data_IF_539520900097
#
_entry.id   IF_539520900097
#
_cell.length_a   1.000
_cell.length_b   1.000
_cell.length_c   1.000
_cell.angle_alpha   90.00
_cell.angle_beta   90.00
_cell.angle_gamma   90.00
#
_symmetry.space_group_name_H-M   'P 1'
#
loop_
_entity.id
_entity.type
_entity.pdbx_description
1 polymer ?
#
# COMPACT_ATOMS: atom_id res chain seq x y z
N UNK A 1 -5.44 5.56 36.71
CA UNK A 1 -6.76 4.76 36.66
C UNK A 1 -7.87 6.08 36.66
N UNK A 2 -8.03 7.39 37.19
CA UNK A 2 -8.02 8.69 36.83
C UNK A 2 -8.32 8.96 35.64
N UNK A 3 -6.96 9.44 34.77
CA UNK A 3 -6.85 10.23 33.78
C UNK A 3 -7.33 8.89 32.43
N UNK A 4 -7.37 7.99 32.48
CA UNK A 4 -7.50 7.34 31.30
C UNK A 4 -9.49 6.92 31.62
N UNK A 5 -9.99 7.31 32.40
CA UNK A 5 -11.73 7.19 32.67
C UNK A 5 -11.90 8.51 31.80
N UNK A 6 -11.14 9.94 32.25
CA UNK A 6 -11.55 11.41 31.41
C UNK A 6 -11.93 11.07 30.24
N UNK A 7 -10.65 10.42 29.43
CA UNK A 7 -11.17 9.36 28.07
C UNK A 7 -11.89 8.98 27.70
N UNK A 8 -12.29 7.97 28.54
CA UNK A 8 -13.44 7.08 28.47
C UNK A 8 -14.74 7.21 28.50
N UNK A 9 -14.39 8.63 29.53
CA UNK A 9 -16.33 8.69 29.76
C UNK A 9 -17.11 9.80 28.30
N UNK A 10 -15.96 9.89 27.21
CA UNK A 10 -16.91 9.99 26.16
C UNK A 10 -16.39 8.58 25.17
N UNK A 11 -16.27 7.49 25.31
CA UNK A 11 -16.17 6.78 24.70
C UNK A 11 -16.83 5.33 25.63
N UNK A 12 -18.21 4.80 24.69
CA UNK A 12 -18.67 3.72 25.15
C UNK A 12 -17.76 2.74 25.96
N UNK A 13 -18.28 2.36 27.60
CA UNK A 13 -17.90 1.69 28.24
C UNK A 13 -17.73 0.52 28.57
N UNK A 14 -16.75 -0.39 28.31
CA UNK A 14 -16.76 -1.97 28.39
C UNK A 14 -15.32 -2.43 29.67
N UNK A 15 -15.96 -2.54 30.65
CA UNK A 15 -14.76 -2.88 31.93
C UNK A 15 -15.08 -3.67 32.40
N UNK A 16 -15.22 -5.30 31.76
CA UNK A 16 -15.16 -7.22 32.93
C UNK A 16 -14.18 -6.90 32.82
N UNK A 17 -13.10 -7.87 33.64
CA UNK A 17 -11.92 -8.24 34.06
C UNK A 17 -11.39 -8.88 32.41
N UNK A 18 -10.90 -8.21 32.01
CA UNK A 18 -9.25 -8.33 30.85
C UNK A 18 -8.67 -9.20 30.79
N UNK A 19 -8.72 -10.52 30.64
CA UNK A 19 -7.88 -11.60 30.41
C UNK A 19 -7.09 -11.19 29.37
N UNK A 20 -5.88 -11.68 29.07
CA UNK A 20 -4.96 -11.08 27.84
C UNK A 20 -5.45 -12.11 26.53
N UNK A 21 -5.85 -12.93 26.53
CA UNK A 21 -6.96 -13.84 25.54
C UNK A 21 -7.58 -13.66 25.34
N UNK A 22 -8.43 -12.71 26.14
CA UNK A 22 -10.18 -11.97 25.55
C UNK A 22 -9.54 -10.61 25.01
N UNK A 23 -8.93 -10.35 25.15
CA UNK A 23 -8.41 -8.86 24.33
C UNK A 23 -8.24 -9.37 23.18
N UNK A 24 -6.96 -10.37 23.03
CA UNK A 24 -6.47 -10.56 21.28
C UNK A 24 -7.70 -11.16 20.61
N UNK A 25 -8.93 -11.62 21.45
CA UNK A 25 -9.63 -12.30 20.32
C UNK A 25 -10.72 -11.39 19.96
N UNK A 26 -11.20 -10.39 20.87
CA UNK A 26 -11.68 -9.36 20.86
C UNK A 26 -11.12 -9.00 19.50
N UNK A 27 -9.94 -8.40 19.60
CA UNK A 27 -9.16 -7.67 18.54
C UNK A 27 -9.61 -8.51 17.26
N UNK A 28 -9.43 -9.35 17.13
CA UNK A 28 -9.40 -10.98 15.87
C UNK A 28 -10.96 -10.58 15.13
N UNK A 29 -11.56 -10.39 16.17
CA UNK A 29 -13.25 -10.36 15.93
C UNK A 29 -13.60 -9.14 15.30
N UNK A 30 -13.13 -7.60 15.49
CA UNK A 30 -13.16 -6.74 15.06
C UNK A 30 -12.24 -6.26 14.38
N UNK A 31 -11.48 -7.34 13.88
CA UNK A 31 -10.69 -7.13 12.29
C UNK A 31 -11.28 -7.97 11.57
N UNK A 32 -11.90 -8.89 11.81
CA UNK A 32 -12.95 -9.39 10.60
C UNK A 32 -14.03 -9.01 10.78
N UNK A 33 -14.91 -8.41 11.90
CA UNK A 33 -16.14 -7.27 11.59
C UNK A 33 -16.23 -6.54 10.30
N UNK A 34 -16.46 -6.68 9.20
CA UNK A 34 -16.61 -5.85 7.88
C UNK A 34 -17.51 -4.22 7.89
N UNK A 35 -18.08 -4.56 9.08
CA UNK A 35 -18.89 -3.27 9.66
C UNK A 35 -18.19 -2.39 10.13
N UNK A 36 -16.79 -2.70 11.01
CA UNK A 36 -16.28 -1.84 11.98
C UNK A 36 -15.01 -1.38 10.92
N UNK A 37 -14.58 -0.01 11.29
CA UNK A 37 -13.79 0.48 9.60
C UNK A 37 -12.42 1.19 10.78
N UNK A 38 -12.64 1.26 12.01
CA UNK A 38 -11.65 1.54 12.90
C UNK A 38 -11.66 0.91 14.51
N UNK A 39 -10.44 0.55 15.13
CA UNK A 39 -9.68 -0.24 16.12
C UNK A 39 -8.48 1.09 16.90
N UNK A 40 -9.35 1.28 18.46
CA UNK A 40 -8.44 2.09 19.14
C UNK A 40 -8.38 0.92 20.10
N UNK A 41 -7.00 0.99 20.47
CA UNK A 41 -6.53 0.09 22.04
C UNK A 41 -5.87 0.99 23.14
N UNK A 42 -6.87 1.16 23.82
CA UNK A 42 -6.42 2.50 24.75
C UNK A 42 -5.58 2.02 25.64
N UNK A 43 -4.87 3.08 25.72
CA UNK A 43 -3.37 2.75 26.71
C UNK A 43 -3.62 3.33 28.23
N UNK A 44 -2.83 3.33 28.93
CA UNK A 44 -2.00 1.99 29.15
C UNK A 44 -3.13 0.78 29.03
N UNK A 45 -3.25 -0.15 29.01
CA UNK A 45 -3.76 -1.54 29.52
C UNK A 45 -4.21 -1.46 30.95
N UNK A 46 -5.23 -1.64 31.62
CA UNK A 46 -5.36 -1.64 32.70
C UNK A 46 -6.10 -3.20 33.22
N UNK A 47 -5.27 -4.22 33.65
CA UNK A 47 -5.58 -5.56 33.51
C UNK A 47 -4.32 -5.55 35.11
N UNK A 48 -5.11 -6.37 35.85
CA UNK A 48 -3.89 -7.13 37.19
C UNK A 48 -3.32 -8.13 36.30
N UNK A 49 -3.45 -8.78 35.12
CA UNK A 49 -2.32 -9.50 34.73
C UNK A 49 -1.40 -8.66 33.62
N UNK A 50 -0.05 -9.28 33.73
CA UNK A 50 0.90 -8.95 32.68
C UNK A 50 0.24 -8.76 30.84
N UNK A 51 0.20 -8.01 31.31
CA UNK A 51 -0.01 -8.06 29.52
C UNK A 51 1.02 -7.32 28.51
N UNK A 52 1.59 -8.36 27.64
CA UNK A 52 2.49 -7.42 26.19
C UNK A 52 1.46 -6.25 25.23
N UNK A 53 1.51 -5.19 25.59
CA UNK A 53 1.30 -4.26 25.03
C UNK A 53 1.54 -4.12 23.53
N UNK A 54 2.80 -4.71 22.98
CA UNK A 54 2.97 -4.26 21.74
C UNK A 54 2.20 -5.43 21.13
N UNK A 55 2.59 -6.46 21.57
CA UNK A 55 1.65 -8.01 20.80
C UNK A 55 0.10 -7.79 20.56
N UNK A 56 -0.53 -6.66 21.56
CA UNK A 56 -1.73 -6.46 21.35
C UNK A 56 -2.00 -5.63 19.89
N UNK A 57 -1.06 -4.47 20.48
CA UNK A 57 -1.08 -3.06 19.36
C UNK A 57 -1.39 -3.92 17.91
N UNK A 58 0.10 -4.58 17.71
CA UNK A 58 0.28 -5.38 16.87
C UNK A 58 -0.52 -6.55 16.16
N UNK A 59 -1.56 -6.45 16.63
CA UNK A 59 -2.44 -7.72 16.27
C UNK A 59 -3.47 -6.70 15.35
N UNK A 60 -3.61 -5.48 15.47
CA UNK A 60 -4.66 -4.50 15.12
C UNK A 60 -4.45 -4.57 13.86
N UNK A 61 -5.59 -5.05 12.81
CA UNK A 61 -5.30 -5.06 11.12
C UNK A 61 -5.03 -3.27 10.67
N UNK A 62 -3.70 -3.37 10.14
CA UNK A 62 -3.39 -2.17 9.71
C UNK A 62 -4.20 -0.89 9.16
N UNK A 63 -5.09 -1.34 8.43
CA UNK A 63 -6.35 -0.99 7.67
C UNK A 63 -7.48 -0.36 8.56
N UNK A 64 -7.50 -0.85 9.73
CA UNK A 64 -8.32 -0.09 11.06
C UNK A 64 -7.56 0.11 12.02
N UNK A 65 -6.03 -0.05 11.57
CA UNK A 65 -5.33 0.96 13.06
C UNK A 65 -5.54 2.55 13.00
N UNK A 66 -6.91 3.55 13.76
CA UNK A 66 -7.20 4.72 13.30
C UNK A 66 -6.03 5.41 14.48
N UNK A 67 -5.30 5.01 15.32
CA UNK A 67 -4.30 5.56 16.21
C UNK A 67 -3.24 5.35 15.59
N UNK A 68 -3.36 5.12 14.59
CA UNK A 68 -1.56 4.65 13.72
C UNK A 68 -0.36 3.77 14.70
N UNK A 69 -0.62 3.27 15.71
CA UNK A 69 -0.01 2.54 16.94
C UNK A 69 0.91 1.40 16.46
N UNK A 70 0.47 0.40 15.25
CA UNK A 70 0.63 -0.28 14.38
C UNK A 70 2.08 -0.41 14.08
N UNK A 71 3.29 -1.58 13.99
CA UNK A 71 4.74 -1.20 13.38
C UNK A 71 4.52 -1.00 12.30
N UNK A 72 3.32 -1.52 11.66
CA UNK A 72 3.16 -1.28 9.98
C UNK A 72 2.87 -0.03 9.70
N UNK A 73 2.01 1.07 10.79
CA UNK A 73 1.26 2.17 10.01
C UNK A 73 2.78 2.94 10.56
N UNK A 74 3.35 2.97 11.80
CA UNK A 74 4.56 3.45 11.87
C UNK A 74 5.60 3.37 11.20
N UNK A 75 5.73 2.18 10.87
CA UNK A 75 6.70 2.28 9.70
C UNK A 75 6.80 2.97 8.49
N UNK A 76 5.54 2.62 7.95
CA UNK A 76 5.22 4.03 7.03
C UNK A 76 5.45 5.24 7.02
N UNK A 77 4.88 5.76 7.97
CA UNK A 77 4.85 7.06 8.44
C UNK A 77 6.49 7.22 8.38
N UNK A 78 7.48 6.40 8.98
CA UNK A 78 8.98 6.93 9.18
C UNK A 78 9.38 6.97 8.04
N UNK A 79 9.03 6.27 6.92
CA UNK A 79 8.93 6.20 4.98
C UNK A 79 8.52 6.96 4.51
N UNK A 80 8.15 8.02 5.06
CA UNK A 80 6.93 9.44 4.50
C UNK A 80 5.91 8.94 3.63
N UNK A 81 5.32 7.47 3.83
CA UNK A 81 4.19 6.85 2.95
C UNK A 81 2.48 7.89 3.62
N UNK A 82 2.93 9.49 3.92
CA UNK A 82 1.95 9.75 4.54
C UNK A 82 0.40 9.57 3.93
N UNK A 83 0.60 9.60 2.77
CA UNK A 83 -1.00 9.03 1.91
C UNK A 83 -0.99 7.72 2.08
N UNK A 84 -0.80 6.62 2.98
CA UNK A 84 -0.71 5.38 2.70
C UNK A 84 -0.87 5.07 4.39
N UNK A 85 -0.63 5.44 5.07
CA UNK A 85 -0.37 5.29 6.52
C UNK A 85 -1.57 5.76 7.54
N UNK A 86 -1.93 5.55 8.86
CA UNK A 86 -2.73 6.07 9.69
C UNK A 86 -1.47 6.95 10.40
N UNK A 87 -2.03 8.10 11.16
CA UNK A 87 -0.81 9.41 11.63
C UNK A 87 -1.67 9.12 13.05
N UNK A 88 -0.77 8.51 14.12
CA UNK A 88 -1.57 8.62 15.73
C UNK A 88 -2.05 10.83 16.06
N UNK A 89 -2.72 10.25 16.51
CA UNK A 89 -3.94 11.46 16.44
C UNK A 89 -3.29 12.42 17.34
N UNK A 90 -2.58 12.40 18.36
CA UNK A 90 -1.70 13.41 18.98
C UNK A 90 -0.75 14.37 18.47
N UNK A 91 0.27 13.32 17.65
CA UNK A 91 1.07 14.35 16.53
C UNK A 91 0.18 14.85 15.35
N UNK A 92 -0.69 14.23 14.68
CA UNK A 92 -1.62 14.73 14.24
C UNK A 92 -2.30 16.29 14.43
N UNK A 93 -2.74 16.11 15.37
CA UNK A 93 -3.46 17.40 16.22
C UNK A 93 -2.28 18.54 15.99
N UNK A 94 -0.90 18.43 16.76
CA UNK A 94 0.30 19.43 16.92
C UNK A 94 0.30 19.38 15.44
N UNK A 95 0.67 18.75 14.30
CA UNK A 95 0.64 19.55 13.26
C UNK A 95 -0.30 20.55 12.84
N UNK A 96 -1.62 20.00 12.63
CA UNK A 96 -3.03 21.19 12.65
C UNK A 96 -2.94 22.00 13.23
N UNK A 97 -2.20 22.50 14.61
CA UNK A 97 -2.36 23.21 15.40
C UNK A 97 -1.28 24.27 15.02
N UNK A 98 0.19 23.56 14.16
CA UNK A 98 1.10 24.75 13.91
C UNK A 98 0.99 24.95 12.77
N UNK A 99 -0.26 24.20 11.67
CA UNK A 99 -0.35 25.00 10.48
C UNK A 99 -1.54 25.63 10.49
N UNK A 100 -2.03 26.27 11.61
CA UNK A 100 -2.89 27.27 12.16
C UNK A 100 -2.21 28.62 12.22
N UNK A 101 -0.75 28.66 12.85
CA UNK A 101 0.04 29.50 12.53
C UNK A 101 0.30 30.20 11.36
N UNK A 102 0.17 29.84 10.67
CA UNK A 102 0.24 30.27 8.67
C UNK A 102 1.90 29.97 8.83
N UNK A 103 2.81 29.67 9.52
CA UNK A 103 4.33 29.41 9.71
C UNK A 103 4.40 28.44 8.78
N UNK A 104 5.52 28.42 7.76
CA UNK A 104 5.95 27.38 7.41
C UNK A 104 6.84 26.70 7.93
N UNK A 105 6.66 25.17 7.78
CA UNK A 105 7.38 23.98 8.64
C UNK A 105 9.03 24.38 7.73
N UNK A 106 8.37 24.18 6.54
CA UNK A 106 10.13 24.10 5.27
C UNK A 106 11.32 24.59 5.85
N UNK A 107 12.51 24.16 6.05
CA UNK A 107 13.83 24.91 6.95
C UNK A 107 13.89 24.96 8.12
N UNK A 108 12.78 25.28 8.92
CA UNK A 108 12.68 25.69 10.12
C UNK A 108 13.32 24.37 11.17
N UNK A 109 14.24 24.56 11.62
CA UNK A 109 14.82 24.16 13.01
C UNK A 109 13.39 23.46 13.83
N UNK A 110 12.78 22.64 14.00
CA UNK A 110 12.46 21.33 15.06
C UNK A 110 12.48 20.84 16.32
N UNK A 111 12.43 20.83 17.11
CA UNK A 111 12.65 19.92 18.33
C UNK A 111 12.08 19.51 19.06
N UNK A 112 11.87 17.97 19.10
CA UNK A 112 10.59 17.03 19.95
C UNK A 112 11.40 16.86 21.23
N UNK A 113 11.00 17.09 22.12
CA UNK A 113 11.03 16.58 23.59
C UNK A 113 10.45 15.18 23.80
N UNK A 114 11.12 14.25 23.42
CA UNK A 114 10.21 12.70 24.13
C UNK A 114 10.71 11.98 22.59
N UNK A 115 10.79 10.53 23.05
CA UNK A 115 10.35 9.61 21.78
C UNK A 115 9.84 8.51 22.02
N UNK A 116 8.31 8.96 22.67
CA UNK A 116 7.60 7.98 23.08
C UNK A 116 7.05 7.11 21.28
N UNK A 117 6.40 6.25 21.81
CA UNK A 117 6.04 5.72 20.30
C UNK A 117 4.34 6.71 20.17
N UNK A 118 3.88 6.63 21.03
CA UNK A 118 2.15 7.87 20.84
C UNK A 118 2.33 9.26 20.54
N UNK A 119 3.97 9.77 20.58
CA UNK A 119 4.18 11.38 20.60
C UNK A 119 5.33 11.32 20.06
N UNK A 120 6.20 11.41 20.85
CA UNK A 120 7.72 11.73 20.30
C UNK A 120 8.22 11.30 18.78
N UNK A 121 8.02 10.10 18.38
CA UNK A 121 8.79 9.38 17.52
C UNK A 121 7.63 9.68 16.40
N UNK A 122 6.28 9.25 16.18
CA UNK A 122 5.62 9.68 14.97
C UNK A 122 5.51 11.48 14.65
N UNK A 123 5.85 12.68 15.96
CA UNK A 123 6.00 14.20 15.43
C UNK A 123 7.37 14.12 14.86
N UNK A 124 8.50 13.55 15.06
CA UNK A 124 9.75 13.78 14.56
C UNK A 124 9.61 13.48 13.44
N UNK A 125 8.96 11.92 12.31
CA UNK A 125 8.64 11.92 11.50
C UNK A 125 7.27 13.07 10.82
N UNK A 126 6.49 13.44 10.99
CA UNK A 126 5.59 14.01 10.85
C UNK A 126 6.37 15.47 9.85
N UNK A 127 7.31 15.93 11.39
CA UNK A 127 7.89 17.21 10.72
C UNK A 127 9.08 16.92 9.65
N UNK A 128 9.65 15.83 9.92
CA UNK A 128 10.52 15.94 8.61
C UNK A 128 10.32 15.78 7.32
N UNK A 129 9.00 15.12 7.35
CA UNK A 129 8.23 14.85 6.23
C UNK A 129 7.15 16.51 5.79
N UNK A 130 7.04 16.72 6.59
CA UNK A 130 7.29 18.22 6.23
C UNK A 130 8.16 19.45 6.22
N UNK A 131 9.57 18.88 5.94
CA UNK A 131 10.81 19.27 5.13
C UNK A 131 11.18 20.57 6.18
N UNK A 132 10.84 20.06 8.00
CA UNK A 132 11.54 20.26 8.72
C UNK A 132 12.80 19.88 9.20
N UNK A 133 14.31 20.70 9.16
CA UNK A 133 15.45 19.96 10.22
C UNK A 133 14.88 19.78 11.81
N UNK A 134 14.76 18.55 11.63
CA UNK A 134 14.35 17.87 13.39
C UNK A 134 15.68 17.11 14.15
N UNK A 135 15.34 17.71 15.35
CA UNK A 135 16.17 17.33 16.95
C UNK A 135 15.34 16.46 17.65
N UNK A 136 15.48 15.34 17.70
CA UNK A 136 15.04 14.37 19.12
C UNK A 136 15.85 14.76 20.15
N UNK A 137 15.44 15.45 21.27
CA UNK A 137 15.69 15.12 22.62
C UNK A 137 14.84 14.13 23.57
N UNK A 138 15.68 13.85 24.60
CA UNK A 138 15.47 12.05 25.87
C UNK A 138 16.04 12.93 27.06
N UNK A 139 15.59 11.90 27.45
CA UNK A 139 16.42 11.77 29.26
C UNK A 139 17.68 11.70 28.92
N UNK A 140 18.40 11.56 28.31
CA UNK A 140 19.91 11.55 28.15
C UNK A 140 20.51 12.40 27.00
N UNK A 141 20.00 13.54 26.74
CA UNK A 141 19.94 14.88 25.74
C UNK A 141 20.90 15.78 26.97
N UNK A 142 22.13 16.04 26.49
CA UNK A 142 22.95 16.33 27.77
C UNK A 142 22.65 17.78 28.09
N UNK A 143 22.75 18.55 26.99
CA UNK A 143 22.40 20.04 27.56
C UNK A 143 20.94 19.95 26.61
N UNK A 144 19.57 19.86 27.29
CA UNK A 144 18.29 20.05 26.72
C UNK A 144 18.09 22.06 26.83
N UNK A 145 18.54 22.76 27.49
CA UNK A 145 18.24 24.30 27.92
C UNK A 145 18.61 24.44 25.77
N UNK A 146 19.48 24.14 26.08
CA UNK A 146 21.21 24.76 24.46
C UNK A 146 20.00 24.17 23.36
N UNK A 147 19.69 23.08 23.47
CA UNK A 147 18.43 22.64 21.93
C UNK A 147 17.55 23.06 22.30
N UNK A 148 16.65 23.33 22.97
CA UNK A 148 16.01 23.83 23.20
C UNK A 148 15.51 25.40 22.31
N UNK A 149 16.43 26.42 23.30
CA UNK A 149 17.01 27.50 22.74
C UNK A 149 17.53 27.46 20.90
N UNK A 150 17.36 26.78 20.61
CA UNK A 150 17.68 26.89 19.00
C UNK A 150 16.33 26.77 18.05
N UNK A 151 15.41 26.25 18.61
CA UNK A 151 14.27 25.97 18.23
C UNK A 151 13.36 26.36 17.82
N UNK A 152 12.85 26.61 16.12
CA UNK A 152 11.76 27.60 15.74
C UNK A 152 10.83 27.04 16.15
N UNK A 153 10.31 25.61 16.33
CA UNK A 153 9.56 25.12 16.42
C UNK A 153 9.45 23.85 17.61
N UNK A 154 9.17 23.82 18.96
CA UNK A 154 8.96 22.93 20.19
C UNK A 154 8.28 22.34 19.87
N UNK A 155 8.07 20.92 20.19
CA UNK A 155 6.74 19.83 20.61
C UNK A 155 7.15 18.85 21.75
N UNK A 156 6.50 19.19 23.01
CA UNK A 156 6.75 18.26 24.12
C UNK A 156 5.79 17.44 24.49
N UNK A 157 5.94 16.36 24.74
CA UNK A 157 5.19 15.33 25.32
C UNK A 157 5.81 14.12 26.08
N UNK A 158 6.56 14.25 27.44
CA UNK A 158 7.38 14.03 28.38
C UNK A 158 6.35 13.61 29.40
N UNK A 159 5.49 14.25 29.76
CA UNK A 159 5.18 13.87 31.20
C UNK A 159 5.57 14.41 32.25
N UNK A 160 6.57 15.27 32.28
CA UNK A 160 7.09 16.47 33.32
C UNK A 160 6.59 17.96 33.33
N UNK A 161 5.99 17.66 34.52
CA UNK A 161 5.21 18.94 34.93
C UNK A 161 6.00 20.55 35.25
N UNK A 162 5.60 21.37 33.90
CA UNK A 162 6.54 22.44 33.71
C UNK A 162 8.06 22.37 33.99
N UNK A 163 8.91 21.27 33.91
CA UNK A 163 9.77 21.34 33.41
C UNK A 163 10.73 22.25 32.34
N UNK A 164 10.06 22.28 30.89
CA UNK A 164 10.85 23.53 30.05
C UNK A 164 10.55 24.40 30.32
N UNK A 165 11.10 25.37 30.72
CA UNK A 165 11.07 26.47 31.82
C UNK A 165 11.50 27.84 29.90
N UNK A 166 10.89 28.98 30.49
CA UNK A 166 10.47 29.83 29.07
C UNK A 166 12.07 30.29 28.81
N UNK A 167 12.91 30.54 29.80
CA UNK A 167 14.16 31.05 29.43
C UNK A 167 14.89 30.19 28.47
N UNK A 168 14.36 29.03 28.69
CA UNK A 168 15.20 28.07 27.48
C UNK A 168 14.70 28.34 26.17
N UNK A 169 13.61 29.31 25.66
CA UNK A 169 12.42 28.75 24.13
C UNK A 169 13.44 30.26 23.80
N UNK A 170 13.61 29.91 22.49
CA UNK A 170 14.10 30.63 21.16
C UNK A 170 13.06 31.80 21.16
N UNK A 171 13.04 33.03 20.78
CA UNK A 171 12.16 34.38 20.82
C UNK A 171 11.81 34.30 19.53
N UNK A 172 10.11 34.55 19.53
CA UNK A 172 9.22 34.04 18.49
C UNK A 172 8.88 32.33 18.03
N UNK A 173 9.71 31.73 19.07
CA UNK A 173 9.10 30.29 18.90
C UNK A 173 7.98 29.98 18.61
N UNK A 174 7.72 28.45 17.72
CA UNK A 174 5.93 27.66 18.32
C UNK A 174 6.14 26.84 19.29
N UNK A 175 5.46 26.72 20.02
CA UNK A 175 5.85 25.95 21.50
C UNK A 175 4.19 25.25 21.27
N UNK A 176 4.35 23.65 20.92
CA UNK A 176 3.30 22.60 21.53
C UNK A 176 3.78 22.34 22.45
N UNK A 177 2.74 22.10 23.57
CA UNK A 177 2.72 20.85 24.76
C UNK A 177 2.07 20.02 24.75
N UNK A 178 2.04 18.64 24.74
CA UNK A 178 1.16 17.78 24.68
C UNK A 178 1.60 17.23 26.05
N UNK A 179 1.80 17.58 27.30
CA UNK A 179 1.66 16.73 28.44
C UNK A 179 0.55 17.23 29.19
N UNK A 180 0.40 16.50 30.11
CA UNK A 180 -0.99 16.29 30.62
C UNK A 180 -0.37 15.81 32.68
N UNK A 181 -0.21 16.74 33.24
CA UNK A 181 0.34 16.45 34.53
C UNK A 181 -0.61 17.11 35.40
N UNK A 182 -1.21 16.01 36.41
CA UNK A 182 -1.72 16.87 37.37
C UNK A 182 -0.95 16.59 38.98
N UNK A 183 -1.08 17.97 39.04
CA UNK A 183 -0.68 18.60 40.54
C UNK A 183 -1.42 18.94 41.47
N UNK A 184 -1.31 19.12 43.10
CA UNK A 184 -1.86 19.82 43.71
C UNK A 184 -1.96 21.40 43.98
N UNK A 185 -3.11 21.46 43.70
CA UNK A 185 -3.66 22.85 43.67
C UNK A 185 -4.98 23.42 44.83
N UNK A 186 -4.46 23.37 46.06
CA UNK A 186 -5.88 23.97 46.81
C UNK A 186 -6.59 24.93 46.36
N UNK A 187 -5.92 25.80 45.77
CA UNK A 187 -7.06 26.84 45.36
C UNK A 187 -8.21 26.52 44.30
N UNK A 188 -8.12 25.71 43.82
CA UNK A 188 -8.97 24.23 42.84
C UNK A 188 -10.25 23.88 43.76
N UNK A 189 -11.21 23.59 43.33
CA UNK A 189 -12.35 22.98 43.89
C UNK A 189 -11.98 21.68 44.50
N UNK A 190 -11.40 20.98 43.35
CA UNK A 190 -10.52 19.28 42.73
C UNK A 190 -9.31 19.42 43.60
N UNK A 191 -9.16 20.45 44.32
CA UNK A 191 -7.47 20.47 44.88
C UNK A 191 -6.54 19.71 44.12
N UNK A 192 -6.66 19.88 42.44
CA UNK A 192 -6.36 19.47 41.43
C UNK A 192 -5.84 20.47 40.58
N UNK A 193 -4.61 20.87 39.74
CA UNK A 193 -4.50 21.25 38.44
C UNK A 193 -3.85 20.87 37.57
N UNK A 194 -4.10 20.65 36.60
CA UNK A 194 -3.72 19.93 35.10
C UNK A 194 -2.34 21.44 34.39
N UNK A 195 -1.59 20.77 34.49
CA UNK A 195 -0.35 21.48 33.93
C UNK A 195 0.43 20.84 32.67
N UNK A 196 0.90 21.54 31.92
CA UNK A 196 1.85 20.90 30.45
C UNK A 196 3.12 20.68 31.31
N UNK A 197 3.79 20.24 29.99
CA UNK A 197 5.45 19.99 30.26
C UNK A 197 6.32 21.08 30.70
N UNK A 198 5.54 22.50 29.54
CA UNK A 198 6.35 23.68 29.58
C UNK A 198 5.89 24.28 31.05
N UNK A 199 6.50 25.38 31.49
CA UNK A 199 6.03 26.13 32.34
C UNK A 199 5.03 27.61 31.64
N UNK A 200 3.93 27.47 31.20
CA UNK A 200 3.34 27.93 30.81
C UNK A 200 3.65 29.94 30.54
N UNK A 201 3.45 30.39 32.14
CA UNK A 201 3.93 32.06 32.29
C UNK A 201 5.03 32.23 32.06
N UNK A 202 5.69 31.31 31.81
CA UNK A 202 7.29 32.21 31.96
C UNK A 202 7.49 31.81 30.21
N UNK A 203 6.89 31.28 29.21
CA UNK A 203 6.89 30.80 28.01
C UNK A 203 5.84 31.81 27.07
N UNK A 204 4.87 31.87 27.57
CA UNK A 204 3.91 33.08 27.24
C UNK A 204 4.74 34.13 26.07
N UNK A 205 5.23 34.42 26.59
CA UNK A 205 5.72 35.89 26.67
C UNK A 205 6.74 35.92 25.71
N UNK A 206 7.80 34.76 25.28
CA UNK A 206 8.96 34.77 24.40
C UNK A 206 8.31 33.84 23.03
N UNK A 207 7.49 32.84 23.03
CA UNK A 207 6.83 32.06 22.20
C UNK A 207 6.13 33.15 20.87
N UNK A 208 5.86 33.14 19.75
CA UNK A 208 5.26 34.03 18.78
C UNK A 208 4.03 33.05 19.05
N UNK A 209 3.87 31.37 18.99
CA UNK A 209 2.62 30.85 19.19
C UNK A 209 2.85 29.50 20.33
N UNK A 210 1.62 29.22 21.17
CA UNK A 210 1.87 28.92 22.82
C UNK A 210 0.54 27.89 22.84
N UNK A 211 0.82 26.66 22.70
CA UNK A 211 -0.93 25.79 23.22
C UNK A 211 -0.53 26.10 24.98
N UNK A 212 -2.03 26.30 25.24
CA UNK A 212 -2.37 26.26 26.51
C UNK A 212 -2.41 24.58 27.21
N UNK A 213 -2.30 24.27 28.15
CA UNK A 213 -2.91 23.04 29.10
C UNK A 213 -3.41 23.63 30.57
N UNK A 214 -4.93 23.13 30.78
CA UNK A 214 -5.65 22.22 29.49
C UNK A 214 -6.09 23.39 28.07
N UNK A 215 -6.43 22.62 27.20
CA UNK A 215 -7.44 23.21 26.10
C UNK A 215 -6.48 23.09 24.85
N UNK A 216 -5.59 23.04 24.47
CA UNK A 216 -4.17 22.75 23.58
C UNK A 216 -4.30 21.49 23.00
N UNK A 217 -3.39 20.65 23.01
CA UNK A 217 -2.88 19.52 22.41
C UNK A 217 -4.99 18.44 22.13
N UNK A 218 -4.75 18.66 24.08
CA UNK A 218 -5.68 17.12 24.80
C UNK A 218 -7.25 17.25 23.53
N UNK A 219 -7.80 18.46 23.22
CA UNK A 219 -9.00 18.16 22.34
C UNK A 219 -8.82 18.07 21.11
N UNK A 220 -7.70 18.29 20.66
CA UNK A 220 -7.49 18.47 18.92
C UNK A 220 -7.04 16.79 18.79
N UNK A 221 -6.72 15.96 20.09
CA UNK A 221 -6.41 14.59 19.85
C UNK A 221 -8.20 14.01 19.43
N UNK A 222 -9.45 14.32 20.71
CA UNK A 222 -10.23 13.84 19.81
C UNK A 222 -10.76 14.12 18.54
N UNK A 223 -10.62 15.52 18.04
CA UNK A 223 -10.96 15.49 16.66
C UNK A 223 -9.83 14.94 15.63
N UNK A 224 -8.68 14.82 15.55
CA UNK A 224 -7.95 14.03 14.52
C UNK A 224 -8.69 12.86 14.03
N UNK A 225 -9.03 11.93 15.64
CA UNK A 225 -9.64 10.90 15.66
C UNK A 225 -11.16 10.67 15.04
N UNK A 226 -11.65 11.65 14.64
CA UNK A 226 -13.15 11.87 14.28
C UNK A 226 -12.54 12.30 12.65
N UNK A 227 -11.78 12.89 12.82
CA UNK A 227 -11.46 13.55 11.34
C UNK A 227 -10.88 12.38 10.81
N UNK A 228 -10.69 11.39 10.78
CA UNK A 228 -10.63 10.30 10.11
C UNK A 228 -11.72 9.58 9.47
N UNK A 229 -11.54 10.15 8.18
CA UNK A 229 -12.56 9.49 7.13
C UNK A 229 -12.33 8.32 7.18
N UNK A 230 -12.85 7.16 7.19
CA UNK A 230 -12.49 5.86 6.81
C UNK A 230 -12.05 6.23 5.27
N UNK A 231 -11.00 5.66 5.14
CA UNK A 231 -10.16 5.52 3.89
C UNK A 231 -11.86 5.35 2.81
N UNK A 232 -11.64 6.31 2.14
CA UNK A 232 -12.61 5.57 1.02
C UNK A 232 -12.68 4.73 0.49
N UNK A 233 -13.02 3.55 0.92
CA UNK A 233 -12.67 2.03 0.20
C UNK A 233 -12.18 2.60 -1.05
N UNK A 234 -10.65 2.27 -1.34
CA UNK A 234 -10.29 1.33 -2.38
C UNK A 234 -10.90 0.30 -1.79
N UNK A 235 -12.45 -0.24 -2.77
CA UNK A 235 -13.10 -1.08 -2.86
C UNK A 235 -11.44 -2.73 -2.41
N UNK A 236 -11.75 -3.29 -1.66
CA UNK A 236 -11.28 -4.18 -1.18
C UNK A 236 -10.68 -5.00 -2.50
N UNK A 237 -9.02 -4.86 -2.58
CA UNK A 237 -8.43 -5.29 -4.11
C UNK A 237 -9.27 -6.31 -4.44
N UNK A 238 -9.88 -6.23 -5.38
CA UNK A 238 -10.65 -7.75 -5.58
C UNK A 238 -9.70 -8.51 -6.90
N UNK A 239 -9.07 -9.53 -6.29
CA UNK A 239 -8.02 -9.63 -6.61
C UNK A 239 -8.25 -10.14 -8.53
N UNK A 240 -7.65 -10.33 -9.50
CA UNK A 240 -8.44 -10.23 -10.89
C UNK A 240 -8.91 -11.40 -11.06
N UNK A 241 -8.68 -12.44 -10.72
CA UNK A 241 -9.23 -13.43 -10.65
C UNK A 241 -10.50 -13.75 -10.34
N UNK A 242 -11.11 -12.83 -9.17
CA UNK A 242 -12.16 -13.13 -8.64
C UNK A 242 -13.25 -11.97 -9.49
N UNK A 243 -12.43 -10.97 -10.30
CA UNK A 243 -12.92 -9.64 -11.37
C UNK A 243 -13.83 -10.51 -12.46
N UNK A 244 -12.92 -11.45 -13.08
CA UNK A 244 -12.78 -12.47 -14.20
C UNK A 244 -13.72 -13.18 -13.88
N UNK A 245 -13.60 -14.04 -12.78
CA UNK A 245 -14.70 -15.34 -12.66
C UNK A 245 -16.72 -14.32 -12.23
N UNK A 246 -16.73 -13.15 -11.97
CA UNK A 246 -17.44 -12.59 -11.81
C UNK A 246 -18.37 -12.10 -13.11
N UNK A 247 -17.61 -12.10 -14.14
CA UNK A 247 -18.56 -12.15 -15.54
C UNK A 247 -18.88 -13.26 -16.19
N UNK A 248 -19.71 -13.00 -16.93
CA UNK A 248 -20.20 -14.30 -18.05
C UNK A 248 -19.75 -13.90 -19.12
N UNK A 249 -18.82 -14.53 -19.18
CA UNK A 249 -18.07 -14.10 -21.00
C UNK A 249 -18.83 -14.55 -22.40
N UNK A 250 -19.72 -13.64 -22.92
CA UNK A 250 -20.03 -13.44 -24.22
C UNK A 250 -19.47 -14.65 -25.02
N UNK A 251 -20.50 -15.26 -25.82
CA UNK A 251 -19.69 -16.64 -26.76
C UNK A 251 -19.25 -15.77 -27.65
N UNK A 252 -18.06 -16.48 -28.07
CA UNK A 252 -17.20 -15.62 -29.33
C UNK A 252 -17.64 -15.20 -30.50
N UNK A 253 -18.19 -16.43 -31.37
CA UNK A 253 -19.24 -16.74 -32.45
C UNK A 253 -20.40 -15.51 -32.33
N UNK A 254 -20.86 -14.96 -31.65
CA UNK A 254 -21.93 -14.19 -31.47
C UNK A 254 -21.18 -12.76 -31.69
N UNK A 255 -20.01 -12.21 -30.88
CA UNK A 255 -19.24 -11.55 -31.24
C UNK A 255 -18.55 -11.36 -32.28
N UNK A 256 -18.31 -12.48 -33.03
CA UNK A 256 -17.72 -12.64 -34.42
C UNK A 256 -18.94 -11.93 -35.41
N UNK A 257 -19.97 -12.83 -35.25
CA UNK A 257 -21.25 -12.24 -36.64
C UNK A 257 -21.22 -10.92 -36.03
N UNK A 258 -21.21 -10.31 -34.70
CA UNK A 258 -21.48 -8.84 -34.62
C UNK A 258 -20.32 -8.04 -34.87
N UNK A 259 -19.12 -8.09 -35.51
CA UNK A 259 -18.09 -7.51 -35.46
C UNK A 259 -18.11 -7.80 -37.52
N UNK A 260 -19.32 -8.71 -37.83
CA UNK A 260 -19.44 -8.64 -39.45
C UNK A 260 -18.08 -9.83 -40.02
N UNK A 261 -17.62 -10.88 -39.30
CA UNK A 261 -17.00 -12.08 -39.45
C UNK A 261 -17.99 -13.57 -40.18
N UNK A 262 -17.39 -14.03 -40.90
CA UNK A 262 -18.49 -15.42 -41.17
C UNK A 262 -17.91 -16.63 -40.57
N UNK A 263 -19.08 -17.48 -40.80
CA UNK A 263 -18.68 -18.56 -39.99
C UNK A 263 -17.64 -19.46 -40.29
N UNK A 264 -17.51 -19.46 -42.14
CA UNK A 264 -16.30 -20.20 -42.31
C UNK A 264 -14.87 -18.86 -42.08
N UNK A 265 -14.77 -17.96 -41.78
CA UNK A 265 -13.44 -17.60 -41.30
C UNK A 265 -13.18 -17.72 -40.05
N UNK A 266 -14.17 -18.18 -39.02
CA UNK A 266 -13.87 -18.15 -37.61
C UNK A 266 -13.45 -19.50 -37.09
N UNK A 267 -12.71 -19.98 -36.51
CA UNK A 267 -12.06 -21.34 -36.08
C UNK A 267 -11.89 -21.55 -34.79
N UNK A 268 -13.45 -21.67 -34.03
CA UNK A 268 -13.59 -21.91 -32.29
C UNK A 268 -12.79 -22.41 -31.73
N UNK A 269 -12.16 -22.06 -30.72
CA UNK A 269 -11.35 -22.70 -29.73
C UNK A 269 -12.22 -22.40 -28.32
N UNK A 270 -12.94 -23.65 -28.57
CA UNK A 270 -14.31 -23.66 -27.17
C UNK A 270 -15.05 -22.13 -27.32
N UNK A 271 -15.53 -22.23 -25.96
CA UNK A 271 -16.49 -20.75 -25.98
C UNK A 271 -16.36 -19.29 -26.27
N UNK A 272 -15.14 -18.70 -25.72
CA UNK A 272 -14.39 -17.84 -25.27
C UNK A 272 -13.64 -17.36 -26.26
N UNK A 273 -12.53 -17.87 -27.39
CA UNK A 273 -11.73 -17.93 -27.96
C UNK A 273 -11.76 -18.16 -29.46
N UNK A 274 -11.24 -17.58 -30.47
CA UNK A 274 -11.48 -18.39 -31.81
C UNK A 274 -10.43 -17.42 -32.26
N UNK A 275 -9.69 -18.48 -33.46
CA UNK A 275 -8.43 -17.76 -34.43
C UNK A 275 -9.93 -16.84 -35.99
N UNK A 276 -9.40 -16.40 -36.44
CA UNK A 276 -9.87 -15.39 -37.94
C UNK A 276 -8.51 -15.87 -38.78
N UNK A 277 -9.17 -16.28 -39.92
CA UNK A 277 -8.69 -17.08 -40.85
C UNK A 277 -8.00 -15.40 -41.58
N UNK A 278 -6.49 -15.73 -42.76
CA UNK A 278 -5.84 -14.91 -43.09
C UNK A 278 -6.75 -14.34 -44.29
N UNK A 279 -7.45 -15.13 -44.84
CA UNK A 279 -8.47 -14.96 -46.20
C UNK A 279 -9.45 -13.63 -46.06
N UNK A 280 -10.10 -13.41 -44.85
CA UNK A 280 -10.78 -12.24 -44.67
C UNK A 280 -10.03 -11.28 -44.69
N UNK A 281 -8.86 -10.86 -44.80
CA UNK A 281 -8.50 -9.35 -45.19
C UNK A 281 -8.95 -9.33 -46.81
N UNK A 282 -8.58 -10.22 -47.71
CA UNK A 282 -9.04 -9.77 -48.76
C UNK A 282 -10.39 -10.33 -49.19
N UNK A 283 -10.75 -10.20 -48.34
CA UNK A 283 -12.86 -10.07 -48.76
C UNK A 283 -12.83 -8.41 -48.08
N UNK A 284 -12.31 -7.47 -46.55
CA UNK A 284 -12.40 -6.44 -46.09
C UNK A 284 -11.31 -5.50 -46.71
N UNK A 285 -10.76 -5.60 -47.81
CA UNK A 285 -9.48 -5.24 -48.68
C UNK A 285 -10.22 -3.71 -49.45
N UNK A 286 -12.10 -4.02 -49.64
CA UNK A 286 -13.04 -2.79 -50.05
C UNK A 286 -13.35 -2.16 -49.16
N UNK A 287 -12.98 -2.33 -47.60
CA UNK A 287 -13.62 -1.51 -46.58
C UNK A 287 -12.54 -0.23 -46.20
N UNK A 288 -12.85 1.06 -45.23
CA UNK A 288 -12.43 1.70 -45.22
C UNK A 288 -10.97 1.21 -44.02
N UNK A 289 -9.97 1.57 -43.69
CA UNK A 289 -9.30 1.19 -43.04
C UNK A 289 -9.49 2.10 -41.66
N UNK A 290 -9.42 1.26 -40.17
CA UNK A 290 -9.65 2.06 -39.13
C UNK A 290 -8.93 2.39 -38.49
N UNK A 291 -9.12 3.64 -37.77
CA UNK A 291 -8.39 4.21 -37.14
C UNK A 291 -7.27 3.81 -35.48
N UNK A 292 -5.82 3.85 -36.37
CA UNK A 292 -5.00 3.10 -35.92
C UNK A 292 -4.85 3.99 -34.13
N UNK A 293 -4.76 3.18 -32.92
CA UNK A 293 -4.44 4.45 -32.00
C UNK A 293 -3.13 3.02 -31.19
N UNK A 294 -1.98 4.27 -31.44
CA UNK A 294 -0.75 3.70 -30.23
C UNK A 294 -0.86 3.86 -28.91
N UNK A 295 -1.07 2.77 -27.97
CA UNK A 295 -0.97 3.11 -26.92
C UNK A 295 0.63 2.72 -26.28
N UNK A 296 1.04 4.16 -25.98
CA UNK A 296 2.83 4.06 -25.60
C UNK A 296 2.95 3.49 -23.89
N UNK A 297 4.10 2.99 -23.77
CA UNK A 297 4.23 2.05 -22.30
C UNK A 297 4.07 3.65 -21.26
N UNK A 298 3.27 3.00 -20.47
CA UNK A 298 3.98 3.56 -18.95
C UNK A 298 4.50 2.74 -18.46
N UNK A 299 5.76 3.34 -17.22
CA UNK A 299 6.51 2.39 -16.32
C UNK A 299 5.22 1.87 -15.41
N UNK A 300 5.33 0.92 -15.43
CA UNK A 300 4.16 0.09 -14.10
C UNK A 300 4.16 0.88 -13.25
N UNK A 301 2.73 1.90 -12.32
CA UNK A 301 2.65 2.04 -11.42
C UNK A 301 2.46 0.98 -10.15
N UNK A 302 3.13 1.34 -8.87
CA UNK A 302 2.74 0.20 -7.92
C UNK A 302 0.87 -0.02 -7.40
N UNK A 303 0.24 0.95 -8.27
CA UNK A 303 -1.24 0.12 -8.41
C UNK A 303 -1.77 -0.80 -9.57
N UNK A 304 -0.81 -1.06 -10.20
CA UNK A 304 -1.00 -1.81 -11.05
C UNK A 304 -1.59 -1.72 -12.81
N UNK A 305 -1.17 0.17 -12.81
CA UNK A 305 -1.44 0.52 -14.41
C UNK A 305 -0.30 -0.57 -15.11
N UNK A 306 -0.67 -0.20 -16.19
CA UNK A 306 0.47 -0.81 -17.18
C UNK A 306 -0.24 -0.67 -18.58
N UNK A 307 0.78 -0.79 -19.75
CA UNK A 307 0.75 -1.35 -21.11
C UNK A 307 -1.31 -1.94 -21.56
N UNK A 308 -0.93 -3.56 -21.12
CA UNK A 308 -2.13 -3.94 -21.27
C UNK A 308 -3.22 -3.12 -20.82
N UNK A 309 -3.63 -2.89 -19.35
CA UNK A 309 -4.55 -2.08 -18.82
C UNK A 309 -4.75 -0.71 -19.35
N UNK A 310 -4.28 -0.11 -19.75
CA UNK A 310 -4.36 1.12 -20.37
C UNK A 310 -4.72 0.88 -21.66
N UNK A 311 -4.33 -0.11 -22.55
CA UNK A 311 -5.43 -0.64 -23.51
C UNK A 311 -6.68 -1.38 -23.71
N UNK A 312 -6.34 -2.03 -22.65
CA UNK A 312 -7.68 -2.77 -22.52
C UNK A 312 -9.13 -1.85 -22.24
N UNK A 313 -8.49 -0.55 -20.65
CA UNK A 313 -9.14 0.19 -20.48
C UNK A 313 -9.87 0.99 -21.35
N UNK A 314 -9.10 1.43 -22.63
CA UNK A 314 -9.51 2.62 -23.52
C UNK A 314 -10.29 1.94 -24.32
N UNK A 315 -10.08 0.73 -25.09
CA UNK A 315 -10.89 -0.23 -25.34
C UNK A 315 -13.01 -0.07 -24.88
N UNK A 316 -12.30 -0.36 -23.97
CA UNK A 316 -13.71 -0.71 -22.89
C UNK A 316 -14.57 0.79 -23.18
N UNK A 317 -13.47 1.78 -22.72
CA UNK A 317 -14.49 3.52 -22.49
C UNK A 317 -14.96 3.74 -23.74
N UNK A 318 -14.54 3.09 -25.30
CA UNK A 318 -14.61 3.80 -26.44
C UNK A 318 -16.32 2.87 -26.38
N UNK A 319 -16.16 1.43 -26.61
CA UNK A 319 -17.20 0.76 -26.45
C UNK A 319 -18.14 1.20 -25.66
N UNK A 320 -18.16 1.01 -24.40
CA UNK A 320 -19.23 1.23 -23.45
C UNK A 320 -20.13 2.87 -23.29
N UNK A 321 -18.57 3.82 -23.28
CA UNK A 321 -19.39 5.44 -23.93
C UNK A 321 -19.40 6.07 -24.46
N UNK A 322 -19.10 5.12 -25.77
CA UNK A 322 -18.96 6.06 -26.86
C UNK A 322 -19.74 5.44 -28.23
N UNK A 323 -20.09 4.16 -27.87
CA UNK A 323 -20.54 3.20 -28.58
C UNK A 323 -19.88 3.01 -30.07
N UNK A 324 -18.68 3.00 -30.21
CA UNK A 324 -17.31 3.00 -31.08
C UNK A 324 -17.23 1.25 -31.39
N UNK A 325 -16.92 0.85 -32.54
CA UNK A 325 -16.36 -0.30 -32.38
C UNK A 325 -15.13 -0.49 -32.26
N UNK A 326 -14.27 -1.01 -31.41
CA UNK A 326 -13.09 -0.98 -31.22
C UNK A 326 -12.32 -2.41 -30.87
N UNK A 327 -11.22 -2.36 -31.23
CA UNK A 327 -10.54 -3.67 -30.76
C UNK A 327 -8.94 -3.63 -30.36
N UNK A 328 -9.33 -4.28 -29.44
CA UNK A 328 -7.71 -4.35 -28.34
C UNK A 328 -6.56 -5.19 -28.75
N UNK A 329 -5.11 -4.72 -29.48
CA UNK A 329 -4.78 -5.61 -29.79
C UNK A 329 -3.26 -5.69 -28.90
N UNK A 330 -3.47 -6.72 -28.23
CA UNK A 330 -2.60 -7.50 -27.08
C UNK A 330 -1.61 -8.64 -27.84
N UNK A 331 -0.70 -8.70 -27.03
CA UNK A 331 0.49 -9.59 -27.37
C UNK A 331 -0.23 -11.51 -26.61
N UNK A 332 0.09 -12.13 -26.89
CA UNK A 332 -0.10 -13.26 -26.04
C UNK A 332 0.78 -13.41 -24.86
N UNK A 333 0.26 -13.54 -23.77
CA UNK A 333 1.26 -13.86 -22.40
C UNK A 333 2.46 -14.89 -22.66
N UNK A 334 3.77 -14.69 -22.52
CA UNK A 334 4.73 -15.38 -22.11
C UNK A 334 4.64 -15.99 -20.65
N UNK A 335 4.62 -17.86 -20.64
CA UNK A 335 4.57 -18.30 -19.43
C UNK A 335 5.63 -17.57 -18.10
N UNK A 336 6.69 -16.95 -18.65
CA UNK A 336 7.84 -16.58 -17.54
C UNK A 336 6.64 -15.31 -16.60
N UNK A 337 6.27 -14.76 -16.55
CA UNK A 337 5.62 -13.70 -16.15
C UNK A 337 4.47 -13.92 -15.49
N UNK A 338 3.97 -15.19 -15.76
CA UNK A 338 2.69 -15.93 -15.18
C UNK A 338 2.72 -16.14 -13.69
N UNK A 339 3.94 -16.16 -13.46
CA UNK A 339 4.69 -16.91 -11.88
C UNK A 339 5.35 -15.74 -11.08
N UNK A 340 5.18 -14.42 -11.52
CA UNK A 340 5.35 -13.38 -10.55
C UNK A 340 6.25 -12.40 -10.54
N UNK A 341 6.61 -12.22 -11.98
CA UNK A 341 7.98 -11.12 -12.01
C UNK A 341 7.50 -9.79 -12.49
N UNK A 342 6.28 -9.67 -13.60
CA UNK A 342 5.42 -8.94 -14.70
C UNK A 342 4.53 -8.98 -14.66
N UNK A 343 3.51 -8.25 -14.18
CA UNK A 343 1.87 -8.21 -14.43
C UNK A 343 1.21 -8.89 -15.47
N UNK A 344 0.18 -9.54 -15.53
CA UNK A 344 -0.47 -10.44 -16.97
C UNK A 344 -0.74 -9.70 -17.74
N UNK A 345 -0.09 -10.13 -19.21
CA UNK A 345 -0.95 -9.89 -20.03
C UNK A 345 -2.36 -9.67 -20.43
N UNK A 346 -3.11 -10.12 -19.73
CA UNK A 346 -4.67 -10.06 -19.48
C UNK A 346 -5.04 -8.65 -19.10
N UNK A 347 -4.32 -7.87 -18.67
CA UNK A 347 -4.56 -6.44 -17.95
C UNK A 347 -4.69 -6.49 -16.26
N UNK A 348 -5.68 -5.72 -15.96
CA UNK A 348 -5.62 -5.79 -14.56
C UNK A 348 -6.92 -4.99 -13.86
N UNK A 349 -7.14 -5.51 -12.60
CA UNK A 349 -8.21 -4.86 -12.45
C UNK A 349 -9.84 -5.04 -13.16
N UNK A 350 -10.54 -4.16 -13.68
CA UNK A 350 -12.09 -4.12 -14.29
C UNK A 350 -11.38 -3.88 -15.83
N UNK A 351 -10.07 -3.55 -16.27
CA UNK A 351 -9.93 -3.43 -17.25
C UNK A 351 -8.69 -4.50 -17.39
N UNK A 352 -9.41 -5.68 -17.65
CA UNK A 352 -8.64 -7.31 -18.33
C UNK A 352 -9.64 -8.07 -19.09
N UNK A 353 -8.60 -9.01 -19.76
CA UNK A 353 -9.21 -9.89 -21.33
C UNK A 353 -10.02 -11.02 -20.32
N UNK A 354 -11.43 -11.47 -20.20
CA UNK A 354 -12.19 -12.72 -19.61
C UNK A 354 -12.23 -13.58 -20.54
N UNK A 355 -12.14 -15.00 -20.49
CA UNK A 355 -12.28 -15.35 -19.03
C UNK A 355 -9.93 -15.09 -18.76
N UNK A 356 -9.65 -14.52 -17.62
CA UNK A 356 -7.94 -14.19 -17.80
C UNK A 356 -7.25 -15.48 -17.55
N UNK A 357 -7.89 -16.94 -16.99
CA UNK A 357 -7.27 -17.79 -16.78
C UNK A 357 -6.80 -18.66 -18.08
N UNK A 358 -7.73 -18.54 -19.15
CA UNK A 358 -7.76 -19.16 -20.32
C UNK A 358 -6.80 -18.30 -21.00
N UNK A 359 -6.68 -17.14 -21.19
CA UNK A 359 -5.85 -16.09 -22.06
C UNK A 359 -4.33 -16.78 -21.33
N UNK A 360 -3.70 -16.26 -19.85
CA UNK A 360 -2.84 -16.24 -19.10
C UNK A 360 -2.20 -17.54 -19.30
N UNK A 361 -2.49 -18.90 -19.47
CA UNK A 361 -2.35 -20.20 -19.18
C UNK A 361 -2.14 -21.27 -20.66
N UNK A 362 -2.87 -20.98 -21.46
CA UNK A 362 -3.17 -22.10 -22.70
C UNK A 362 -3.99 -21.06 -23.42
N UNK A 363 -3.62 -20.07 -24.37
CA UNK A 363 -4.53 -19.31 -25.37
C UNK A 363 -5.09 -20.27 -26.28
N UNK A 364 -4.21 -20.71 -27.32
CA UNK A 364 -4.42 -21.84 -28.23
C UNK A 364 -3.48 -22.44 -28.74
N UNK A 365 -2.04 -22.48 -27.72
CA UNK A 365 -1.02 -23.66 -27.17
C UNK A 365 -0.06 -23.05 -28.39
N UNK A 366 -0.35 -22.27 -29.56
CA UNK A 366 0.75 -21.92 -30.27
C UNK A 366 2.35 -21.60 -29.48
N UNK A 367 2.28 -20.63 -28.79
CA UNK A 367 3.40 -20.39 -28.18
C UNK A 367 4.46 -21.65 -27.50
N UNK A 368 3.47 -22.94 -27.32
CA UNK A 368 4.17 -24.32 -26.33
C UNK A 368 4.56 -24.69 -27.70
N UNK A 369 3.87 -24.92 -28.79
CA UNK A 369 4.49 -25.53 -30.18
C UNK A 369 5.62 -24.94 -30.31
N UNK A 370 5.55 -23.68 -30.80
CA UNK A 370 7.18 -22.89 -30.83
C UNK A 370 8.02 -23.27 -30.33
N UNK A 371 7.64 -22.65 -28.68
CA UNK A 371 9.36 -23.26 -27.67
C UNK A 371 9.40 -24.97 -27.69
N UNK A 372 8.43 -25.66 -27.75
CA UNK A 372 9.18 -27.19 -28.00
C UNK A 372 9.43 -27.23 -28.87
N UNK A 373 9.59 -26.55 -30.26
CA UNK A 373 9.89 -26.83 -31.24
C UNK A 373 11.86 -26.36 -31.41
N UNK A 374 11.74 -25.28 -30.57
CA UNK A 374 12.65 -24.27 -30.46
C UNK A 374 13.85 -25.15 -29.60
N UNK A 375 13.18 -25.51 -28.05
CA UNK A 375 13.83 -26.34 -27.52
C UNK A 375 14.57 -27.72 -28.41
N UNK A 376 13.19 -28.52 -28.90
CA UNK A 376 13.65 -29.77 -30.38
C UNK A 376 15.07 -29.38 -30.78
N UNK A 377 15.50 -28.15 -31.82
CA UNK A 377 16.03 -27.39 -32.44
C UNK A 377 17.61 -27.30 -31.72
N UNK A 378 17.25 -26.36 -30.71
CA UNK A 378 18.08 -26.48 -29.86
C UNK A 378 19.19 -27.22 -29.18
N UNK A 379 18.18 -28.21 -28.90
CA UNK A 379 19.00 -29.87 -28.18
C UNK A 379 19.16 -30.25 -29.31
N UNK A 380 18.87 -30.27 -30.49
CA UNK A 380 19.13 -31.11 -31.86
C UNK A 380 20.85 -30.41 -32.40
N UNK A 381 21.05 -29.36 -31.78
CA UNK A 381 22.43 -28.48 -32.18
C UNK A 381 23.19 -28.91 -31.19
N UNK A 382 22.77 -28.61 -29.76
CA UNK A 382 23.50 -28.62 -29.19
C UNK A 382 24.53 -30.43 -28.56
N UNK A 383 23.50 -31.53 -28.95
CA UNK A 383 23.80 -32.81 -29.15
C UNK A 383 24.68 -32.71 -30.51
N UNK A 384 24.67 -32.10 -31.76
CA UNK A 384 25.62 -32.10 -32.91
C UNK A 384 26.76 -31.40 -32.20
N UNK A 385 26.82 -30.63 -32.09
CA UNK A 385 27.92 -29.79 -31.14
C UNK A 385 28.85 -30.68 -30.06
N UNK A 386 28.21 -31.10 -29.37
CA UNK A 386 28.81 -32.42 -28.44
C UNK A 386 29.91 -33.35 -29.39
N UNK A 387 28.78 -33.93 -30.04
CA UNK A 387 29.50 -34.60 -30.74
C UNK A 387 30.48 -35.01 -31.81
N UNK A 388 30.14 -33.58 -32.12
CA UNK A 388 31.53 -33.21 -32.96
C UNK A 388 32.71 -32.72 -32.39
N UNK A 389 32.71 -31.88 -31.04
CA UNK A 389 33.86 -31.69 -29.86
C UNK A 389 34.75 -32.90 -29.50
N UNK A 390 33.64 -34.02 -29.35
CA UNK A 390 34.26 -34.95 -28.57
C UNK A 390 34.64 -36.57 -29.11
N UNK A 391 34.17 -36.76 -30.13
CA UNK A 391 34.63 -37.54 -31.10
C UNK A 391 35.19 -36.93 -32.46
N UNK A 392 36.11 -38.26 -32.58
CA UNK A 392 36.71 -38.49 -33.99
C UNK A 392 36.23 -38.69 -34.78
N UNK A 393 36.75 -38.07 -36.13
CA UNK A 393 35.88 -38.49 -37.47
C UNK A 393 36.08 -40.03 -37.46
N UNK A 394 36.81 -40.80 -37.39
CA UNK A 394 36.89 -42.11 -37.44
C UNK A 394 35.65 -43.10 -36.61
N UNK A 395 35.14 -42.62 -35.63
CA UNK A 395 33.54 -42.89 -35.10
C UNK A 395 32.64 -42.76 -35.79
N UNK A 396 32.69 -41.76 -36.46
CA UNK A 396 31.52 -40.93 -37.14
C UNK A 396 31.46 -41.84 -38.64
N UNK A 397 32.64 -42.11 -39.18
CA UNK A 397 32.77 -43.15 -40.40
C UNK A 397 31.83 -44.34 -39.85
N UNK A 398 32.64 -45.07 -38.67
CA UNK A 398 32.34 -46.84 -38.48
C UNK A 398 30.89 -46.69 -38.51
N UNK A 399 29.88 -45.34 -37.53
CA UNK A 399 28.65 -45.57 -37.29
C UNK A 399 27.90 -44.96 -38.83
N UNK A 400 28.29 -44.67 -39.82
CA UNK A 400 28.07 -44.33 -40.70
C UNK A 400 27.99 -45.90 -41.66
N UNK A 401 29.09 -46.41 -41.47
CA UNK A 401 29.32 -48.07 -41.95
C UNK A 401 27.91 -48.80 -41.46
N UNK A 402 27.58 -49.09 -40.14
CA UNK A 402 26.49 -49.33 -39.32
C UNK A 402 24.94 -49.14 -39.94
N UNK A 403 24.75 -47.90 -40.33
CA UNK A 403 24.01 -47.47 -40.96
C UNK A 403 23.68 -47.95 -42.21
N UNK A 404 24.74 -48.21 -43.42
CA UNK A 404 24.99 -48.34 -44.25
C UNK A 404 24.69 -50.07 -44.33
N UNK A 405 25.01 -50.71 -43.96
CA UNK A 405 24.79 -52.17 -42.80
C UNK A 405 23.25 -52.41 -42.93
N UNK A 406 22.47 -51.48 -42.46
CA UNK A 406 21.29 -51.70 -41.62
C UNK A 406 20.02 -51.48 -42.24
N UNK A 407 20.23 -51.30 -43.46
CA UNK A 407 19.48 -51.46 -44.71
C UNK A 407 18.41 -52.93 -45.41
N UNK A 408 19.22 -53.97 -44.41
CA UNK A 408 18.92 -55.20 -44.01
C UNK A 408 17.63 -55.78 -43.01
N UNK A 409 17.14 -54.69 -42.41
CA UNK A 409 15.99 -55.26 -40.98
C UNK A 409 14.67 -55.42 -41.87
N UNK A 410 14.70 -56.60 -42.17
CA UNK A 410 12.79 -57.15 -42.81
C UNK A 410 12.06 -56.90 -41.12
N UNK A 411 11.62 -56.23 -41.56
CA UNK A 411 10.17 -56.23 -40.08
C UNK A 411 9.53 -57.41 -40.67
N UNK A 412 9.19 -58.10 -39.12
CA UNK A 412 7.87 -59.24 -39.60
C UNK A 412 6.62 -58.73 -38.74
#
# INVERSE_FOLDING_TARGET
>A
IEDSNLYISMKLKAAVEVKPHSVMRRVMEVNEDSKIHGLIVQLPLDSVHTINTERIINSVAPEKDVDGLTSINAGKLARGDLGDCFIPCTPNGCMELIKQTGVSLAGKRAVVIGRSKIVGAPMHDLLLWNHATVLTCHSKTADLASEVGKADILVTGIGKPEMVRGEWLKDGAIVIDCGINTITDSSRPSGKRIVGDVHYDSAKDKAAFITPVPGGVGPMTVAMLMQYRPFTKHSKIVVDVTISRSCVPKPIECLAEEVGLFSDEVELYGRTKAKVQLKTIDRLQAQPDGKYVVVTGITPTPLGEGKSTTTIGLVQALGAHLNLNAFACVRQPSQGPTFGIKGGAAGGGYSQVIPMEEFNLHLTGDIHAITAANNLVAAAIDARMFHEATQSDKVFSSLNSVMSSSSSVQFK
#
